data_IF_750581437511
#
_entry.id   IF_750581437511
#
_cell.length_a   1.000
_cell.length_b   1.000
_cell.length_c   1.000
_cell.angle_alpha   90.00
_cell.angle_beta   90.00
_cell.angle_gamma   90.00
#
_symmetry.space_group_name_H-M   'P 1'
#
loop_
_entity.id
_entity.type
_entity.pdbx_description
1 polymer ?
#
# COMPACT_ATOMS: atom_id res chain seq x y z
N UNK A 1 1.42 -21.44 9.28
CA UNK A 1 0.83 -19.64 9.78
C UNK A 1 1.93 -18.90 9.17
N UNK A 2 2.85 -19.21 9.02
CA UNK A 2 4.08 -18.19 8.16
C UNK A 2 4.71 -19.27 6.89
N UNK A 3 4.60 -20.61 7.16
CA UNK A 3 4.96 -22.01 6.33
C UNK A 3 4.02 -23.33 6.41
N UNK A 4 4.08 -24.26 5.45
CA UNK A 4 3.18 -25.09 5.85
C UNK A 4 4.62 -25.99 7.22
N UNK A 5 4.00 -26.91 8.20
CA UNK A 5 4.71 -27.96 8.79
C UNK A 5 5.82 -28.11 8.88
N UNK A 6 5.87 -28.60 7.21
CA UNK A 6 7.03 -29.44 7.12
C UNK A 6 8.13 -28.62 6.82
N UNK A 7 8.30 -27.28 6.47
CA UNK A 7 9.22 -26.44 6.03
C UNK A 7 9.73 -25.54 7.74
N UNK A 8 9.11 -26.18 8.96
CA UNK A 8 8.92 -25.24 10.10
C UNK A 8 10.37 -25.29 10.93
N UNK A 9 11.16 -24.45 10.58
CA UNK A 9 12.86 -24.95 11.17
C UNK A 9 13.85 -25.08 10.21
N UNK A 10 13.31 -25.06 9.26
CA UNK A 10 14.71 -25.67 8.65
C UNK A 10 15.38 -24.62 7.93
N UNK A 11 15.03 -23.03 7.76
CA UNK A 11 15.51 -21.67 7.94
C UNK A 11 16.01 -21.39 9.43
N UNK A 12 17.45 -21.09 8.93
CA UNK A 12 18.02 -20.09 10.56
C UNK A 12 17.02 -18.61 9.96
N UNK A 13 16.65 -18.15 11.00
CA UNK A 13 16.16 -16.79 10.99
C UNK A 13 17.61 -15.61 11.26
N UNK A 14 17.67 -15.00 10.51
CA UNK A 14 18.77 -13.73 10.45
C UNK A 14 18.24 -12.63 10.59
N UNK A 15 17.38 -12.63 10.21
CA UNK A 15 16.93 -11.37 9.81
C UNK A 15 15.22 -11.21 10.47
N UNK A 16 14.54 -12.30 10.51
CA UNK A 16 13.19 -12.51 11.09
C UNK A 16 12.28 -12.35 10.16
N UNK A 17 12.56 -11.90 9.27
CA UNK A 17 11.67 -12.20 7.82
C UNK A 17 11.62 -13.32 7.39
N UNK A 18 11.37 -14.10 7.14
CA UNK A 18 10.89 -15.05 6.37
C UNK A 18 11.18 -14.98 4.99
N UNK A 19 11.05 -14.39 3.90
CA UNK A 19 10.86 -14.30 2.74
C UNK A 19 12.62 -13.71 2.83
N UNK A 20 13.24 -12.97 3.24
CA UNK A 20 14.32 -12.32 2.88
C UNK A 20 15.25 -13.59 3.69
N UNK A 21 14.82 -14.13 4.45
CA UNK A 21 15.66 -15.68 5.47
C UNK A 21 15.90 -16.80 3.86
N UNK A 22 14.96 -16.98 3.62
CA UNK A 22 14.53 -18.08 2.43
C UNK A 22 15.59 -17.95 1.28
N UNK A 23 15.44 -17.05 1.07
CA UNK A 23 16.42 -16.35 -0.58
C UNK A 23 17.71 -16.10 -0.12
N UNK A 24 18.23 -15.57 1.41
CA UNK A 24 19.66 -15.80 1.82
C UNK A 24 20.18 -17.06 1.58
N UNK A 25 19.21 -18.06 2.09
CA UNK A 25 19.38 -19.39 2.69
C UNK A 25 19.41 -20.07 1.01
N UNK A 26 18.71 -19.55 0.05
CA UNK A 26 18.73 -20.47 -1.31
C UNK A 26 17.96 -21.48 -1.64
N UNK A 27 17.06 -21.35 -0.42
CA UNK A 27 15.71 -22.35 -0.43
C UNK A 27 14.29 -21.84 -1.36
N UNK A 28 14.35 -21.98 -2.45
CA UNK A 28 13.24 -21.57 -3.24
C UNK A 28 11.59 -21.84 -3.25
N UNK A 29 11.87 -23.01 -2.45
CA UNK A 29 10.46 -23.78 -2.23
C UNK A 29 9.96 -23.52 -0.83
N UNK A 30 11.10 -23.39 -0.11
CA UNK A 30 10.63 -22.16 1.23
C UNK A 30 10.06 -20.71 1.02
N UNK A 31 10.66 -20.21 0.23
CA UNK A 31 10.27 -18.57 -0.95
C UNK A 31 9.08 -19.03 -1.10
N UNK A 32 8.25 -19.58 -2.09
CA UNK A 32 7.07 -19.46 -2.19
C UNK A 32 6.18 -20.51 -1.76
N UNK A 33 6.71 -20.76 -0.70
CA UNK A 33 5.68 -21.22 0.13
C UNK A 33 5.01 -19.87 1.53
N UNK A 34 6.16 -19.43 1.46
CA UNK A 34 6.17 -18.05 2.34
C UNK A 34 5.13 -17.11 1.63
N UNK A 35 5.46 -16.82 0.46
CA UNK A 35 4.73 -16.44 -0.13
C UNK A 35 2.93 -16.61 -0.22
N UNK A 36 3.07 -17.91 -0.91
CA UNK A 36 1.30 -18.26 -0.97
C UNK A 36 0.56 -18.07 0.50
N UNK A 37 1.43 -18.18 1.72
CA UNK A 37 0.70 -18.33 3.16
C UNK A 37 0.63 -16.69 3.20
N UNK A 38 1.44 -15.57 2.70
CA UNK A 38 1.16 -13.89 2.61
C UNK A 38 0.23 -13.65 1.55
N UNK A 39 -1.02 -14.50 0.44
CA UNK A 39 -1.72 -13.82 -0.24
C UNK A 39 -3.03 -13.74 0.07
N UNK A 40 -3.24 -14.53 1.48
CA UNK A 40 -4.64 -14.07 2.33
C UNK A 40 -4.39 -12.84 3.12
N UNK A 41 -3.78 -13.23 3.93
CA UNK A 41 -3.03 -11.37 4.44
C UNK A 41 -3.38 -10.27 3.48
N UNK A 42 -2.47 -10.51 2.29
CA UNK A 42 -2.10 -9.15 1.37
C UNK A 42 -3.63 -8.57 0.63
N UNK A 43 -4.55 -9.99 0.60
CA UNK A 43 -5.79 -9.53 -0.15
C UNK A 43 -6.97 -9.18 0.72
N UNK A 44 -6.59 -9.62 1.68
CA UNK A 44 -7.51 -8.77 2.78
C UNK A 44 -7.42 -7.35 3.17
N UNK A 45 -6.26 -6.82 3.20
CA UNK A 45 -5.63 -5.83 3.47
C UNK A 45 -5.44 -4.61 1.73
N UNK A 46 -5.49 -5.21 0.89
CA UNK A 46 -5.46 -5.02 -0.17
C UNK A 46 -7.23 -4.45 -0.36
N UNK A 47 -8.07 -5.57 -0.35
CA UNK A 47 -9.10 -4.88 -0.38
C UNK A 47 -9.89 -3.86 -0.10
N UNK A 48 -9.92 -4.19 1.42
CA UNK A 48 -9.95 -2.63 1.72
C UNK A 48 -9.32 -1.26 1.29
N UNK A 49 -7.90 -1.43 0.98
CA UNK A 49 -7.54 -0.45 0.22
C UNK A 49 -8.72 0.00 -1.09
N UNK A 50 -8.31 -1.05 -1.85
CA UNK A 50 -9.00 -0.96 -3.18
C UNK A 50 -10.60 -0.31 -2.96
N UNK A 51 -11.21 -0.87 -2.16
CA UNK A 51 -12.81 0.08 -1.75
C UNK A 51 -12.51 1.30 -1.84
N UNK A 52 -11.55 1.67 -0.90
CA UNK A 52 -10.96 3.41 -0.75
C UNK A 52 -10.61 3.61 -1.66
N UNK A 53 -9.46 3.41 -2.45
CA UNK A 53 -9.26 4.07 -3.57
C UNK A 53 -10.34 4.27 -4.86
N UNK A 54 -11.16 3.04 -5.18
CA UNK A 54 -11.90 3.23 -6.38
C UNK A 54 -13.17 4.07 -5.96
N UNK A 55 -13.82 4.29 -4.50
CA UNK A 55 -14.81 5.25 -4.32
C UNK A 55 -13.97 6.94 -4.79
N UNK A 56 -12.64 6.96 -4.21
CA UNK A 56 -12.02 8.13 -4.01
C UNK A 56 -11.68 8.37 -5.67
N UNK A 57 -11.51 7.63 -6.41
CA UNK A 57 -11.48 7.79 -7.79
C UNK A 57 -12.45 8.02 -8.71
N UNK A 58 -13.55 7.13 -8.44
CA UNK A 58 -14.88 7.62 -8.51
C UNK A 58 -15.38 8.72 -8.58
N UNK A 59 -15.21 9.65 -7.24
CA UNK A 59 -15.63 11.28 -7.21
C UNK A 59 -14.50 11.80 -7.80
N UNK A 60 -13.61 11.87 -7.71
CA UNK A 60 -12.64 12.42 -9.06
C UNK A 60 -13.00 12.58 -10.47
N UNK A 61 -12.76 11.44 -10.94
CA UNK A 61 -14.11 11.74 -11.81
C UNK A 61 -14.91 12.01 -12.66
N UNK A 62 -15.62 11.99 -11.36
CA UNK A 62 -17.15 12.71 -11.71
C UNK A 62 -17.07 14.19 -11.72
N UNK A 63 -15.84 14.96 -10.90
CA UNK A 63 -15.87 16.03 -10.34
C UNK A 63 -14.95 16.56 -12.22
N UNK A 64 -13.97 15.42 -12.51
CA UNK A 64 -13.47 16.20 -14.17
C UNK A 64 -14.22 16.25 -14.88
N UNK A 65 -15.38 14.94 -14.96
CA UNK A 65 -15.95 15.19 -16.37
C UNK A 65 -16.76 16.11 -16.48
N UNK A 66 -17.25 16.84 -15.26
CA UNK A 66 -18.18 18.14 -15.41
C UNK A 66 -17.44 19.45 -16.41
N UNK A 67 -15.79 19.24 -16.13
CA UNK A 67 -15.29 20.02 -16.38
C UNK A 67 -15.12 20.86 -17.89
N UNK A 68 -14.86 22.05 -18.01
CA UNK A 68 -15.27 22.73 -19.40
C UNK A 68 -14.34 21.91 -20.11
N UNK A 69 -12.94 21.88 -20.14
CA UNK A 69 -12.22 20.94 -20.97
C UNK A 69 -12.32 19.42 -21.61
N UNK A 70 -13.24 18.86 -20.86
CA UNK A 70 -14.05 17.76 -21.04
C UNK A 70 -15.32 18.07 -21.82
N UNK A 71 -15.98 19.05 -21.78
CA UNK A 71 -17.16 19.51 -22.79
C UNK A 71 -16.13 20.33 -24.51
N UNK A 72 -15.42 20.70 -24.23
CA UNK A 72 -14.42 21.21 -25.23
C UNK A 72 -14.06 20.04 -26.19
N UNK A 73 -13.38 19.30 -25.55
CA UNK A 73 -13.05 18.19 -26.20
C UNK A 73 -13.83 17.31 -26.85
N UNK A 74 -15.27 16.73 -26.33
CA UNK A 74 -16.30 16.61 -27.00
C UNK A 74 -16.86 17.25 -28.28
N UNK A 75 -17.12 18.17 -27.98
CA UNK A 75 -17.60 19.16 -29.23
C UNK A 75 -16.15 19.66 -30.02
N UNK A 76 -15.05 18.49 -30.35
CA UNK A 76 -14.23 18.58 -31.42
C UNK A 76 -14.65 17.17 -31.57
N UNK A 77 -15.58 16.59 -30.93
CA UNK A 77 -15.53 15.16 -31.93
C UNK A 77 -14.73 14.19 -31.64
N UNK A 78 -13.77 14.47 -29.95
CA UNK A 78 -13.24 13.16 -29.50
C UNK A 78 -14.11 12.31 -28.92
N UNK A 79 -13.76 10.96 -29.58
CA UNK A 79 -14.29 9.66 -28.86
C UNK A 79 -14.11 9.51 -27.49
N UNK A 80 -15.65 9.38 -26.97
CA UNK A 80 -15.71 9.24 -25.33
C UNK A 80 -14.76 8.46 -24.36
N UNK A 81 -14.20 7.40 -24.89
CA UNK A 81 -12.82 6.56 -24.59
C UNK A 81 -11.77 7.21 -24.41
N UNK A 82 -11.37 7.89 -25.66
CA UNK A 82 -10.25 9.07 -25.22
C UNK A 82 -10.34 10.06 -24.38
N UNK A 83 -11.82 10.83 -24.38
CA UNK A 83 -12.04 12.09 -23.11
C UNK A 83 -11.78 11.33 -21.87
N UNK A 84 -12.29 9.91 -21.60
CA UNK A 84 -12.61 9.69 -19.95
C UNK A 84 -10.95 8.83 -19.50
N UNK A 85 -10.14 8.35 -21.05
CA UNK A 85 -9.22 7.60 -20.19
C UNK A 85 -7.80 9.11 -20.29
N UNK A 86 -7.27 10.05 -21.35
CA UNK A 86 -6.80 10.48 -21.64
C UNK A 86 -6.63 11.96 -20.94
N UNK A 87 -7.91 12.60 -20.72
CA UNK A 87 -8.48 13.80 -20.42
C UNK A 87 -8.65 13.81 -19.30
N UNK A 88 -9.51 13.20 -18.65
CA UNK A 88 -10.30 13.40 -16.94
C UNK A 88 -9.15 12.21 -16.07
N UNK A 89 -9.08 11.09 -16.46
CA UNK A 89 -8.77 10.12 -15.88
C UNK A 89 -6.93 10.41 -15.24
N UNK A 90 -6.02 11.30 -16.46
CA UNK A 90 -4.67 11.58 -16.44
C UNK A 90 -5.22 12.73 -15.07
N UNK A 91 -5.94 13.30 -15.47
CA UNK A 91 -5.98 14.92 -14.30
C UNK A 91 -6.18 14.40 -12.93
N UNK A 92 -7.25 13.15 -13.02
CA UNK A 92 -7.72 12.73 -11.42
C UNK A 92 -6.29 12.09 -11.02
N UNK A 93 -5.39 11.33 -11.91
CA UNK A 93 -4.34 10.66 -11.10
C UNK A 93 -3.25 11.83 -10.19
N UNK A 94 -3.36 13.25 -10.53
CA UNK A 94 -2.80 13.90 -9.74
C UNK A 94 -3.07 14.19 -8.21
N UNK A 95 -4.88 14.14 -7.61
CA UNK A 95 -5.04 13.96 -6.24
C UNK A 95 -5.17 12.40 -6.25
N UNK A 96 -5.27 11.77 -6.68
CA UNK A 96 -5.16 10.03 -6.52
C UNK A 96 -3.64 9.01 -6.00
N UNK A 97 -2.76 10.02 -6.41
CA UNK A 97 -1.69 9.71 -5.54
C UNK A 97 -1.14 10.05 -4.31
N UNK A 98 -2.06 11.37 -3.83
CA UNK A 98 -1.64 11.57 -2.45
C UNK A 98 -3.12 11.08 -1.63
N UNK A 99 -4.23 10.41 -2.23
CA UNK A 99 -4.89 9.23 -1.81
C UNK A 99 -4.17 8.18 -1.46
N UNK A 100 -3.85 7.78 -2.52
CA UNK A 100 -3.10 6.08 -2.06
C UNK A 100 -1.40 6.42 -0.82
N UNK A 101 -1.11 7.76 -1.03
CA UNK A 101 0.00 7.89 -0.20
C UNK A 101 -1.11 7.64 1.39
N UNK A 102 -2.17 8.94 1.79
CA UNK A 102 -3.06 8.69 2.43
C UNK A 102 -3.46 7.13 2.79
N UNK A 103 -3.83 6.08 2.13
CA UNK A 103 -4.32 5.18 2.24
C UNK A 103 -3.12 4.39 3.14
N UNK A 104 -2.18 4.38 2.71
CA UNK A 104 -1.18 3.51 3.71
C UNK A 104 -1.30 3.70 5.29
N UNK A 105 -1.27 4.43 5.82
CA UNK A 105 -2.09 5.11 7.56
C UNK A 105 -3.04 4.52 7.58
N UNK A 106 -4.26 3.66 7.19
CA UNK A 106 -5.49 2.88 6.95
C UNK A 106 -4.91 1.46 7.25
N UNK A 107 -4.01 1.30 6.05
CA UNK A 107 -3.56 0.15 6.17
C UNK A 107 -2.61 -0.43 7.19
N UNK A 108 -2.18 0.44 8.04
CA UNK A 108 -1.04 0.42 9.01
C UNK A 108 -2.26 -0.13 10.26
N UNK A 109 -3.43 0.58 10.44
CA UNK A 109 -4.38 0.27 11.33
C UNK A 109 -4.76 -1.38 11.05
N UNK A 110 -5.08 -1.46 9.73
CA UNK A 110 -5.89 -2.65 9.73
C UNK A 110 -4.44 -3.91 9.74
N UNK A 111 -3.52 -3.51 9.48
CA UNK A 111 -2.18 -4.69 9.42
C UNK A 111 -2.06 -5.05 11.02
N UNK A 112 -2.16 -4.64 12.43
CA UNK A 112 -2.28 -5.49 13.59
C UNK A 112 -3.14 -6.48 13.64
N UNK A 113 -4.32 -6.43 13.49
CA UNK A 113 -5.49 -7.50 12.99
C UNK A 113 -5.34 -8.82 11.84
N UNK A 114 -4.83 -7.77 11.17
CA UNK A 114 -4.42 -9.10 9.98
C UNK A 114 -3.18 -9.81 10.35
N UNK A 115 -1.85 -9.37 10.92
CA UNK A 115 -0.86 -10.05 11.42
C UNK A 115 -1.28 -10.75 12.69
N UNK A 116 -2.14 -10.45 13.17
CA UNK A 116 -2.78 -11.41 14.33
C UNK A 116 -3.25 -12.51 13.59
N UNK A 117 -4.84 -12.40 13.00
CA UNK A 117 -5.53 -13.34 12.81
C UNK A 117 -4.41 -14.51 11.86
N UNK A 118 -3.71 -14.01 11.12
CA UNK A 118 -2.83 -14.87 10.30
C UNK A 118 -1.63 -15.07 10.78
N UNK A 119 -1.59 -15.10 11.71
CA UNK A 119 -0.17 -15.34 13.02
C UNK A 119 1.37 -15.03 11.95
N UNK A 120 1.03 -14.02 11.15
CA UNK A 120 2.05 -13.53 10.50
C UNK A 120 3.12 -12.10 11.03
N UNK A 121 3.89 -12.19 11.56
CA UNK A 121 4.59 -11.27 12.43
C UNK A 121 5.14 -10.17 11.89
N UNK A 122 4.77 -9.12 12.22
CA UNK A 122 4.42 -7.45 11.53
C UNK A 122 5.01 -6.60 12.25
N UNK A 123 5.14 -5.28 12.01
CA UNK A 123 5.29 -4.12 12.68
C UNK A 123 4.05 -3.69 13.46
N UNK A 124 3.02 -4.06 13.59
CA UNK A 124 2.01 -3.86 13.87
C UNK A 124 1.76 -4.79 15.45
N UNK A 125 1.99 -5.83 15.14
CA UNK A 125 1.97 -6.71 16.23
C UNK A 125 3.11 -6.51 17.05
N UNK A 126 4.33 -6.48 16.94
CA UNK A 126 5.47 -5.80 17.59
C UNK A 126 5.32 -5.07 18.51
N UNK A 127 4.60 -3.78 17.84
CA UNK A 127 4.39 -2.21 18.38
C UNK A 127 3.32 -2.97 19.44
N UNK A 128 2.42 -3.37 19.13
CA UNK A 128 1.14 -3.62 20.18
C UNK A 128 1.56 -4.84 21.49
N UNK A 129 2.72 -5.71 21.46
CA UNK A 129 3.27 -6.30 22.00
C UNK A 129 4.30 -5.58 22.95
N UNK A 130 4.94 -4.80 22.26
CA UNK A 130 5.42 -3.77 23.22
C UNK A 130 5.06 -3.17 24.13
N UNK A 131 4.52 -2.23 24.07
CA UNK A 131 2.95 -1.54 24.49
C UNK A 131 2.35 -2.31 25.80
N UNK A 132 1.96 -3.32 25.65
CA UNK A 132 1.65 -4.51 26.47
C UNK A 132 2.45 -4.93 27.59
N UNK A 133 3.77 -5.20 27.04
CA UNK A 133 5.12 -5.54 27.56
C UNK A 133 6.11 -4.05 28.65
N UNK A 134 5.06 -3.04 28.61
CA UNK A 134 5.71 -1.72 29.18
C UNK A 134 6.60 -1.30 28.40
N UNK A 135 7.76 -1.93 27.16
CA UNK A 135 8.79 -1.50 26.27
C UNK A 135 8.66 -0.38 25.94
N UNK A 136 8.68 0.69 26.73
CA UNK A 136 8.07 2.16 25.99
C UNK A 136 9.37 2.93 24.78
N UNK A 137 10.90 1.80 24.95
CA UNK A 137 11.85 2.32 24.49
C UNK A 137 11.74 1.34 22.37
N UNK A 138 11.06 0.44 22.34
CA UNK A 138 10.81 -0.35 21.50
C UNK A 138 9.52 0.46 20.92
N UNK A 139 8.03 0.95 21.25
CA UNK A 139 7.18 1.46 21.27
C UNK A 139 7.59 2.56 20.38
N UNK A 140 8.50 3.41 21.13
CA UNK A 140 8.89 4.87 20.33
C UNK A 140 9.68 4.30 19.15
N UNK A 141 10.90 3.63 19.24
CA UNK A 141 11.69 3.16 17.85
C UNK A 141 10.43 2.57 17.22
N UNK A 142 9.89 1.74 16.81
CA UNK A 142 8.80 1.37 15.95
C UNK A 142 7.94 3.03 15.16
N UNK A 143 7.51 3.74 16.56
CA UNK A 143 6.41 4.83 16.11
C UNK A 143 7.35 5.34 15.19
N UNK A 144 8.79 5.65 15.06
CA UNK A 144 9.69 6.43 14.75
C UNK A 144 9.97 6.08 13.24
N UNK A 145 10.18 4.54 13.04
CA UNK A 145 10.34 4.16 11.68
C UNK A 145 9.17 4.41 10.88
N UNK A 146 8.00 4.26 11.41
CA UNK A 146 6.44 4.17 10.92
C UNK A 146 6.65 5.76 10.33
N UNK A 147 6.59 6.60 10.87
CA UNK A 147 6.81 7.64 10.64
C UNK A 147 7.36 8.63 9.94
N UNK A 148 8.62 8.08 9.73
CA UNK A 148 9.98 7.80 8.63
C UNK A 148 9.41 7.60 6.98
N UNK A 149 8.55 6.64 7.25
CA UNK A 149 7.81 5.41 6.22
C UNK A 149 6.97 6.72 5.14
N UNK A 150 6.15 7.50 6.39
CA UNK A 150 4.86 7.95 5.97
C UNK A 150 5.39 9.44 5.43
N UNK A 151 6.71 9.86 6.11
CA UNK A 151 6.85 11.22 5.63
C UNK A 151 7.81 10.93 4.12
N UNK A 152 8.50 9.85 3.99
CA UNK A 152 8.89 9.24 2.70
C UNK A 152 8.03 8.74 1.59
N UNK A 153 6.63 8.50 1.60
CA UNK A 153 5.58 8.28 0.93
C UNK A 153 5.13 9.47 0.21
N UNK A 154 4.56 10.71 1.85
CA UNK A 154 4.22 11.53 1.15
C UNK A 154 5.05 12.63 0.55
N UNK A 155 6.75 12.29 0.66
CA UNK A 155 7.47 13.32 -0.09
C UNK A 155 7.70 12.19 -1.68
N UNK A 156 7.61 11.31 -1.66
CA UNK A 156 7.44 10.67 -2.82
C UNK A 156 5.99 10.66 -3.90
N UNK A 157 5.24 10.97 -3.17
CA UNK A 157 3.26 11.50 -4.00
C UNK A 157 3.62 13.10 -4.28
N UNK A 158 4.31 14.02 -3.47
CA UNK A 158 4.74 15.30 -3.97
C UNK A 158 5.17 15.49 -5.24
N UNK A 159 6.68 14.66 -5.36
CA UNK A 159 7.09 14.60 -6.04
C UNK A 159 6.61 13.47 -7.31
N UNK A 160 6.19 12.68 -7.39
CA UNK A 160 4.73 12.16 -8.84
C UNK A 160 3.76 13.30 -8.88
N UNK A 161 3.58 13.80 -7.83
CA UNK A 161 2.28 15.41 -8.42
C UNK A 161 2.95 16.07 -9.23
N UNK A 162 4.39 16.39 -9.12
CA UNK A 162 5.03 17.50 -10.05
C UNK A 162 5.59 16.66 -11.25
N UNK A 163 5.74 15.71 -11.30
CA UNK A 163 6.02 14.66 -12.23
C UNK A 163 4.93 14.56 -13.33
N UNK A 164 3.39 14.72 -12.54
CA UNK A 164 2.24 14.71 -13.60
C UNK A 164 1.50 15.72 -13.67
N UNK A 165 1.79 16.90 -13.05
CA UNK A 165 1.20 18.08 -13.31
C UNK A 165 2.52 19.10 -13.83
N UNK A 166 2.42 19.52 -14.90
CA UNK A 166 3.21 19.97 -16.32
C UNK A 166 2.79 21.39 -15.87
N UNK A 167 1.75 22.04 -15.33
CA UNK A 167 1.36 23.03 -15.31
C UNK A 167 1.84 23.86 -13.62
N UNK A 168 2.25 22.83 -13.21
CA UNK A 168 2.92 23.50 -11.67
C UNK A 168 4.37 23.73 -12.12
N UNK A 169 5.36 24.04 -12.86
CA UNK A 169 6.42 24.71 -13.16
C UNK A 169 6.22 25.87 -13.79
#
# INVERSE_FOLDING_TARGET
GRLDVFYEGMVESHTGLILIDSLIAGETEIFWNAVDHMILPAVSLGYAASAYITRMTRSFMLDQLNQEYVTTARVKGMAEWRVVLFHAFRNTLVPLVTVIALTYGILLEGSVLTETVFAWPGLGMYLTNALFNGDMNAVIGATVVIGAVFITLNLTSDLLYRMLDPRAR
#
